data_IF_445614115980
#
_entry.id   IF_445614115980
#
_cell.length_a   1.000
_cell.length_b   1.000
_cell.length_c   1.000
_cell.angle_alpha   90.00
_cell.angle_beta   90.00
_cell.angle_gamma   90.00
#
_symmetry.space_group_name_H-M   'P 1'
#
loop_
_entity.id
_entity.type
_entity.pdbx_description
1 polymer ?
#
# COMPACT_ATOMS: atom_id res chain seq x y z
N UNK A 1 48.10 -36.84 43.07
CA UNK A 1 47.92 -38.29 44.47
C UNK A 1 46.78 -38.00 45.82
N UNK A 2 45.64 -38.25 45.84
CA UNK A 2 45.18 -39.78 46.39
C UNK A 2 44.06 -39.75 45.69
N UNK A 3 42.67 -40.22 45.04
CA UNK A 3 42.15 -41.16 45.21
C UNK A 3 40.95 -41.36 46.07
N UNK A 4 39.70 -41.25 45.55
CA UNK A 4 38.49 -42.35 45.81
C UNK A 4 37.98 -42.94 47.04
N UNK A 5 36.88 -42.33 47.66
CA UNK A 5 36.12 -43.89 47.85
C UNK A 5 34.85 -43.31 47.98
N UNK A 6 33.54 -43.53 47.03
CA UNK A 6 33.03 -44.77 46.84
C UNK A 6 32.30 -45.02 47.64
N UNK A 7 31.14 -45.36 47.65
CA UNK A 7 29.51 -46.21 48.03
C UNK A 7 29.38 -46.59 49.44
N UNK A 8 28.12 -46.36 49.93
CA UNK A 8 27.04 -47.33 50.04
C UNK A 8 25.46 -46.85 49.39
N UNK A 9 25.06 -47.27 48.32
CA UNK A 9 24.51 -48.77 47.82
C UNK A 9 22.68 -48.16 48.92
N UNK A 10 21.81 -47.99 48.34
CA UNK A 10 20.96 -48.74 47.39
C UNK A 10 19.37 -48.96 48.12
N UNK A 11 18.71 -48.93 47.22
CA UNK A 11 17.56 -49.32 47.26
C UNK A 11 15.89 -49.09 48.49
N UNK A 12 15.56 -48.05 47.85
CA UNK A 12 13.73 -48.56 48.57
C UNK A 12 13.08 -47.86 47.30
N UNK A 13 13.04 -48.77 46.34
CA UNK A 13 11.16 -48.57 45.22
C UNK A 13 10.34 -46.96 44.95
N UNK A 14 10.43 -46.86 43.80
CA UNK A 14 9.94 -46.68 42.96
C UNK A 14 8.63 -45.91 43.39
N UNK A 15 8.21 -44.97 42.73
CA UNK A 15 6.92 -44.89 42.72
C UNK A 15 6.98 -43.31 41.57
N UNK A 16 6.03 -43.48 40.55
CA UNK A 16 5.28 -42.43 39.90
C UNK A 16 6.14 -41.59 38.99
N UNK A 17 6.13 -42.13 37.71
CA UNK A 17 5.38 -41.05 36.60
C UNK A 17 6.70 -40.37 35.99
N UNK A 18 7.10 -40.36 34.66
CA UNK A 18 7.00 -39.94 33.56
C UNK A 18 6.80 -38.22 33.63
N UNK A 19 7.72 -37.74 33.17
CA UNK A 19 7.51 -36.50 32.73
C UNK A 19 8.53 -36.56 31.14
N UNK A 20 7.58 -37.01 30.60
CA UNK A 20 7.95 -36.33 28.67
C UNK A 20 8.05 -35.34 28.80
N UNK A 21 9.25 -34.57 28.93
CA UNK A 21 9.30 -33.32 28.12
C UNK A 21 9.18 -33.05 26.66
N UNK A 22 7.91 -32.90 26.63
CA UNK A 22 6.69 -32.79 25.47
C UNK A 22 7.03 -31.33 25.02
N UNK A 23 8.30 -30.90 24.14
CA UNK A 23 8.08 -29.88 23.51
C UNK A 23 6.72 -29.26 22.90
N UNK A 24 5.60 -28.38 23.55
CA UNK A 24 4.63 -28.18 22.76
C UNK A 24 5.21 -26.69 21.70
N UNK A 25 5.54 -27.08 20.61
CA UNK A 25 5.59 -26.40 19.22
C UNK A 25 4.04 -25.49 19.19
N UNK A 26 4.21 -24.49 20.48
CA UNK A 26 3.28 -23.85 19.84
C UNK A 26 3.07 -23.08 18.52
N UNK A 27 2.45 -24.09 17.61
CA UNK A 27 2.47 -23.61 16.54
C UNK A 27 1.49 -21.94 16.42
N UNK A 28 1.62 -21.29 16.05
CA UNK A 28 0.81 -19.98 15.91
C UNK A 28 0.23 -20.25 14.81
N UNK A 29 -0.72 -19.97 15.47
CA UNK A 29 -2.38 -20.00 14.52
C UNK A 29 -2.08 -19.34 13.18
N UNK A 30 -2.20 -20.07 12.34
CA UNK A 30 -2.28 -19.32 10.59
C UNK A 30 -2.92 -18.18 10.89
N UNK A 31 -2.41 -16.86 10.78
CA UNK A 31 -3.18 -15.42 10.73
C UNK A 31 -3.88 -15.73 9.66
N UNK A 32 -5.17 -16.27 9.82
CA UNK A 32 -6.29 -15.97 8.57
C UNK A 32 -6.39 -14.46 9.03
N UNK A 33 -5.57 -13.39 8.28
CA UNK A 33 -6.07 -12.40 7.34
C UNK A 33 -7.33 -12.72 6.20
N UNK A 34 -8.47 -12.47 6.85
CA UNK A 34 -9.58 -13.14 5.76
C UNK A 34 -8.83 -11.75 4.65
N UNK A 35 -8.73 -11.94 3.37
CA UNK A 35 -7.86 -11.27 2.63
C UNK A 35 -9.15 -10.18 1.91
N UNK A 36 -8.78 -8.88 2.46
CA UNK A 36 -9.67 -7.61 2.27
C UNK A 36 -10.23 -7.41 1.01
N UNK A 37 -11.86 -7.82 1.21
CA UNK A 37 -12.52 -7.08 -0.37
C UNK A 37 -13.43 -6.27 -0.60
N UNK A 38 -13.00 -5.54 -1.39
CA UNK A 38 -14.10 -4.24 -1.55
C UNK A 38 -14.72 -3.88 -2.37
N UNK A 39 -16.15 -3.84 -2.77
CA UNK A 39 -17.24 -3.98 -3.50
C UNK A 39 -16.87 -2.72 -4.28
N UNK A 40 -16.93 -1.57 -4.19
CA UNK A 40 -16.40 -0.39 -4.76
C UNK A 40 -15.60 -0.34 -4.70
N UNK A 41 -14.66 0.85 -5.84
CA UNK A 41 -13.82 2.00 -5.52
C UNK A 41 -13.68 2.54 -4.48
N UNK A 42 -14.35 2.94 -3.79
CA UNK A 42 -14.31 3.55 -2.91
C UNK A 42 -14.73 3.51 -1.52
N UNK A 43 -14.86 1.94 -1.27
CA UNK A 43 -14.45 1.20 -0.20
C UNK A 43 -12.86 1.02 -0.20
N UNK A 44 -12.46 0.90 -1.35
CA UNK A 44 -10.91 0.44 -1.31
C UNK A 44 -10.24 1.91 -1.14
N UNK A 45 -10.41 2.69 -1.26
CA UNK A 45 -9.83 4.10 -0.97
C UNK A 45 -9.95 4.59 0.43
N UNK A 46 -11.45 4.40 0.79
CA UNK A 46 -11.74 4.47 2.22
C UNK A 46 -11.26 3.40 3.20
N UNK A 47 -10.65 2.37 2.89
CA UNK A 47 -10.02 1.65 3.81
C UNK A 47 -8.46 1.90 3.71
N UNK A 48 -8.23 2.48 2.65
CA UNK A 48 -7.09 2.96 2.54
C UNK A 48 -6.35 3.91 3.18
N UNK A 49 -7.30 4.97 3.73
CA UNK A 49 -7.10 6.10 4.06
C UNK A 49 -7.33 5.76 5.35
N UNK A 50 -7.89 5.48 6.01
CA UNK A 50 -8.18 5.30 7.41
C UNK A 50 -6.88 4.09 7.91
N UNK A 51 -5.90 3.06 6.58
CA UNK A 51 -5.32 2.98 7.23
C UNK A 51 -4.26 3.98 7.35
N UNK A 52 -3.97 5.29 6.81
CA UNK A 52 -2.92 6.06 7.22
C UNK A 52 -3.65 6.88 8.47
N UNK A 53 -4.79 7.20 8.51
CA UNK A 53 -5.66 8.05 10.01
C UNK A 53 -4.95 7.34 11.12
N UNK A 54 -5.07 6.05 11.47
CA UNK A 54 -4.79 5.33 12.12
C UNK A 54 -3.26 4.76 12.23
N UNK A 55 -2.47 5.38 11.22
CA UNK A 55 -1.15 4.27 11.53
C UNK A 55 -0.61 3.32 11.07
N UNK A 56 -2.17 2.30 10.61
CA UNK A 56 -1.90 1.21 10.04
C UNK A 56 -1.49 0.66 9.04
N UNK A 57 -0.25 0.55 8.59
CA UNK A 57 0.51 0.41 7.63
C UNK A 57 -0.04 -1.08 6.93
N UNK A 58 -0.38 -1.61 7.67
CA UNK A 58 -0.65 -3.33 7.14
C UNK A 58 -2.62 -3.35 6.32
N UNK A 59 -2.53 -2.47 7.03
CA UNK A 59 -4.53 -1.97 6.59
C UNK A 59 -4.01 -1.40 5.29
N UNK A 60 -2.76 -0.28 5.06
CA UNK A 60 -2.79 0.51 3.63
C UNK A 60 -2.43 -0.76 2.33
N UNK A 61 -1.51 -1.66 2.98
CA UNK A 61 -1.40 -2.83 2.15
C UNK A 61 -2.74 -4.02 1.38
N UNK A 62 -3.08 -4.10 2.88
CA UNK A 62 -4.27 -5.10 2.59
C UNK A 62 -5.38 -4.56 1.02
N UNK A 63 -5.34 -3.35 1.53
CA UNK A 63 -6.42 -2.56 0.20
C UNK A 63 -5.76 -2.25 -1.36
N UNK A 64 -4.25 -2.96 -1.31
CA UNK A 64 -3.76 -2.59 -2.48
C UNK A 64 -3.80 -3.70 -3.04
N UNK A 65 -3.61 -4.12 -4.58
CA UNK A 65 -3.91 -5.16 -5.66
C UNK A 65 -2.23 -6.10 -5.64
N UNK A 66 -1.36 -5.80 -4.34
CA UNK A 66 0.25 -6.07 -4.47
C UNK A 66 0.01 -7.86 -4.67
N UNK A 67 -0.78 -8.83 -4.29
CA UNK A 67 -0.72 -9.98 -4.57
C UNK A 67 -1.08 -10.49 -6.21
N UNK A 68 -2.42 -10.13 -6.49
CA UNK A 68 -2.73 -10.13 -7.64
C UNK A 68 -2.18 -9.80 -8.63
N UNK A 69 -1.62 -8.25 -8.68
CA UNK A 69 -0.47 -7.71 -9.81
C UNK A 69 0.92 -8.85 -9.66
N UNK A 70 1.50 -9.05 -8.44
CA UNK A 70 2.56 -9.71 -8.72
C UNK A 70 2.37 -11.26 -9.33
N UNK A 71 1.44 -12.08 -8.86
CA UNK A 71 0.61 -13.17 -9.67
C UNK A 71 0.13 -13.19 -10.76
N UNK A 72 -0.37 -12.21 -11.93
CA UNK A 72 -0.74 -12.10 -12.85
C UNK A 72 -0.23 -10.87 -13.62
N UNK A 73 0.88 -10.40 -13.61
CA UNK A 73 1.08 -9.99 -14.53
C UNK A 73 1.68 -10.34 -16.23
N UNK A 74 1.57 -9.75 -16.50
CA UNK A 74 1.79 -9.97 -18.05
C UNK A 74 3.08 -9.64 -18.46
N UNK A 75 3.88 -9.82 -18.46
CA UNK A 75 5.63 -9.06 -19.07
C UNK A 75 5.50 -9.26 -20.80
N UNK A 76 4.30 -10.13 -21.11
CA UNK A 76 4.61 -9.89 -22.98
C UNK A 76 3.67 -8.91 -23.02
N UNK A 77 2.71 -8.60 -22.58
CA UNK A 77 1.33 -7.51 -22.57
C UNK A 77 1.94 -6.49 -22.42
N UNK A 78 2.93 -5.92 -21.48
CA UNK A 78 3.90 -5.23 -21.50
C UNK A 78 4.56 -4.80 -22.12
N UNK A 79 5.54 -4.90 -22.00
CA UNK A 79 6.74 -5.13 -23.25
C UNK A 79 5.55 -4.87 -24.61
N UNK A 80 4.57 -5.34 -25.47
CA UNK A 80 4.09 -5.11 -26.38
C UNK A 80 3.36 -3.60 -26.82
N UNK A 81 2.75 -3.28 -25.17
CA UNK A 81 2.29 -1.91 -25.10
C UNK A 81 3.16 -0.99 -25.02
N UNK A 82 4.49 -0.81 -24.72
CA UNK A 82 5.38 -0.04 -24.51
C UNK A 82 6.27 0.07 -25.56
N UNK A 83 6.34 -1.18 -26.27
CA UNK A 83 7.56 -1.51 -27.32
C UNK A 83 9.15 -1.43 -27.17
N UNK A 84 9.24 -1.59 -24.93
CA UNK A 84 10.26 -0.89 -24.54
C UNK A 84 10.04 -1.96 -23.60
N UNK A 85 11.51 -2.40 -22.94
CA UNK A 85 11.64 -2.81 -21.83
C UNK A 85 12.16 -1.41 -21.13
N UNK A 86 11.57 -1.31 -19.77
CA UNK A 86 12.11 0.28 -19.04
C UNK A 86 12.56 -0.84 -17.76
N UNK A 87 13.68 -0.19 -17.14
CA UNK A 87 15.01 -0.81 -16.42
C UNK A 87 13.86 -1.17 -15.10
N UNK A 88 12.55 -0.58 -14.71
CA UNK A 88 12.15 -0.63 -13.69
C UNK A 88 10.33 -1.43 -13.86
N UNK A 89 10.63 -2.36 -15.18
CA UNK A 89 9.39 -3.28 -15.44
C UNK A 89 9.68 -4.73 -13.83
N UNK A 90 8.22 -4.75 -14.26
CA UNK A 90 7.92 -5.67 -13.26
C UNK A 90 9.01 -7.07 -13.87
N UNK A 91 9.19 -8.14 -13.17
CA UNK A 91 10.13 -9.33 -13.82
C UNK A 91 8.60 -10.00 -14.13
N UNK A 92 8.79 -11.15 -15.28
CA UNK A 92 7.53 -12.40 -14.89
C UNK A 92 7.40 -12.85 -14.25
N UNK A 93 6.17 -13.38 -14.06
CA UNK A 93 5.46 -13.85 -13.12
C UNK A 93 5.34 -15.20 -13.12
N UNK A 94 6.06 -15.90 -13.97
CA UNK A 94 6.29 -16.94 -14.45
C UNK A 94 7.21 -18.29 -13.65
N UNK A 95 7.49 -17.76 -12.11
CA UNK A 95 8.23 -18.29 -11.00
C UNK A 95 7.37 -17.75 -9.82
N UNK A 96 7.66 -18.86 -8.83
CA UNK A 96 7.50 -18.16 -7.37
C UNK A 96 8.45 -17.11 -7.21
N UNK A 97 9.58 -16.86 -7.02
CA UNK A 97 11.33 -16.12 -7.38
C UNK A 97 10.28 -14.75 -7.76
N UNK A 98 10.22 -14.54 -8.97
CA UNK A 98 10.18 -13.61 -9.60
C UNK A 98 8.41 -12.99 -8.93
N UNK A 99 7.73 -14.01 -8.60
CA UNK A 99 6.18 -12.94 -7.93
C UNK A 99 6.48 -13.02 -6.45
N UNK A 100 7.78 -12.92 -5.89
CA UNK A 100 7.59 -12.83 -4.38
C UNK A 100 8.70 -11.79 -4.91
N UNK A 101 9.53 -11.35 -6.03
CA UNK A 101 9.95 -9.57 -6.26
C UNK A 101 9.09 -8.64 -6.39
N UNK A 102 8.18 -9.11 -7.32
CA UNK A 102 7.14 -8.52 -7.84
C UNK A 102 6.17 -7.90 -6.80
N UNK A 103 5.74 -8.49 -5.68
CA UNK A 103 5.43 -8.13 -4.41
C UNK A 103 6.15 -7.30 -3.46
N UNK A 104 7.23 -7.45 -3.48
CA UNK A 104 8.22 -6.57 -2.47
C UNK A 104 8.66 -4.94 -3.77
N UNK A 105 8.47 -5.03 -4.69
CA UNK A 105 8.48 -4.28 -5.55
C UNK A 105 7.96 -3.04 -5.08
N UNK A 106 5.93 -4.01 -5.89
CA UNK A 106 4.94 -3.26 -5.72
C UNK A 106 4.60 -2.32 -3.83
N UNK A 107 5.26 -3.66 -3.11
CA UNK A 107 4.62 -2.87 -1.82
C UNK A 107 5.99 -1.26 -1.93
N UNK A 108 7.05 -2.03 -2.11
CA UNK A 108 8.04 -0.80 -2.16
C UNK A 108 7.33 0.49 -2.68
N UNK A 109 6.73 0.03 -3.76
CA UNK A 109 6.04 1.50 -4.45
C UNK A 109 4.94 2.39 -3.57
N UNK A 110 4.38 1.38 -2.81
CA UNK A 110 3.37 1.83 -2.34
C UNK A 110 3.81 2.75 -1.09
N UNK A 111 4.61 2.51 -0.28
CA UNK A 111 5.66 2.61 0.80
C UNK A 111 5.99 3.88 0.74
N UNK A 112 6.41 4.13 -0.70
CA UNK A 112 7.15 5.29 -1.34
C UNK A 112 5.86 6.42 -1.19
N UNK A 113 4.37 6.10 -1.60
CA UNK A 113 3.98 7.00 -2.07
C UNK A 113 3.56 7.02 -0.58
N UNK A 114 3.35 6.48 -0.04
CA UNK A 114 2.62 6.74 1.92
C UNK A 114 4.21 7.53 2.15
N UNK A 115 5.27 7.89 1.90
CA UNK A 115 6.41 8.15 2.62
C UNK A 115 6.09 9.71 1.94
N UNK A 116 5.82 9.91 0.74
CA UNK A 116 5.62 11.70 -0.55
C UNK A 116 4.14 11.79 0.74
N UNK A 117 3.06 11.15 0.59
CA UNK A 117 1.72 11.57 1.12
C UNK A 117 2.06 11.78 2.86
N UNK A 118 2.52 11.76 4.21
CA UNK A 118 3.02 11.68 4.70
C UNK A 118 4.00 13.10 5.03
N UNK A 119 5.29 13.29 4.51
CA UNK A 119 5.81 14.12 4.42
C UNK A 119 5.45 15.51 3.68
N UNK A 120 4.60 15.36 2.48
CA UNK A 120 4.11 16.45 1.89
C UNK A 120 3.05 17.01 2.54
N UNK A 121 2.18 16.38 3.98
CA UNK A 121 1.09 16.88 4.76
C UNK A 121 1.49 17.30 5.75
N UNK A 122 2.55 16.88 6.31
CA UNK A 122 3.17 17.18 7.95
C UNK A 122 4.53 17.75 7.92
N UNK A 123 4.76 18.23 6.80
CA UNK A 123 6.47 18.77 6.67
C UNK A 123 5.97 19.94 6.12
N UNK A 124 6.81 21.29 6.44
CA UNK A 124 6.84 22.63 5.64
C UNK A 124 7.77 22.68 4.56
N UNK A 125 8.31 21.02 4.12
CA UNK A 125 9.32 20.82 3.55
C UNK A 125 9.03 20.64 1.79
N UNK A 126 9.43 21.57 1.39
CA UNK A 126 8.93 20.88 -0.20
C UNK A 126 9.43 19.91 -0.87
N UNK A 127 9.27 18.73 -0.67
CA UNK A 127 9.31 16.80 -0.93
C UNK A 127 8.59 16.78 -2.27
N UNK A 128 7.56 18.02 -2.36
CA UNK A 128 7.24 17.72 -3.69
C UNK A 128 7.88 17.48 -4.80
N UNK A 129 7.61 16.13 -5.63
CA UNK A 129 7.88 15.89 -6.97
C UNK A 129 9.44 15.72 -7.24
N UNK A 130 9.82 15.20 -5.93
CA UNK A 130 11.11 14.26 -5.35
C UNK A 130 12.20 15.17 -5.82
N UNK A 131 12.26 16.20 -5.53
CA UNK A 131 13.11 17.46 -6.07
C UNK A 131 14.48 17.42 -4.14
N UNK A 132 15.32 16.93 -4.09
CA UNK A 132 16.29 17.36 -3.10
C UNK A 132 16.22 18.65 -2.75
N UNK A 133 16.11 18.38 -1.00
CA UNK A 133 15.82 19.37 -0.25
C UNK A 133 17.58 19.08 0.46
N UNK A 134 18.41 19.97 0.20
CA UNK A 134 19.38 20.39 1.01
C UNK A 134 18.82 20.82 2.50
N UNK A 135 19.79 20.09 3.23
CA UNK A 135 19.58 20.33 4.72
C UNK A 135 20.61 20.03 5.85
N UNK A 136 20.57 21.07 6.91
CA UNK A 136 21.34 21.45 7.52
C UNK A 136 21.32 20.09 9.13
N UNK A 137 21.96 20.07 9.55
CA UNK A 137 21.36 19.21 11.14
C UNK A 137 20.58 19.94 11.88
N UNK A 138 20.04 21.00 11.87
CA UNK A 138 19.05 21.84 12.13
C UNK A 138 17.81 21.46 11.98
N UNK A 139 17.58 21.54 10.91
CA UNK A 139 16.60 21.54 9.66
C UNK A 139 16.33 19.83 9.83
N UNK A 140 17.59 18.91 9.47
CA UNK A 140 16.83 17.17 9.67
C UNK A 140 16.23 17.16 10.95
N UNK A 141 16.39 18.05 12.13
CA UNK A 141 16.23 17.73 13.64
C UNK A 141 14.83 18.01 13.40
N UNK A 142 14.22 19.35 13.03
CA UNK A 142 13.31 19.83 12.78
C UNK A 142 12.21 18.99 12.05
N UNK A 143 12.86 18.62 11.08
CA UNK A 143 11.91 17.80 10.14
C UNK A 143 11.11 16.44 10.43
N UNK A 144 12.31 16.00 11.24
CA UNK A 144 12.18 14.67 12.16
C UNK A 144 10.89 14.58 12.94
N UNK A 145 10.39 16.14 13.90
CA UNK A 145 9.48 16.28 14.57
C UNK A 145 8.48 16.50 13.86
N UNK A 146 8.44 17.47 12.83
CA UNK A 146 7.33 17.71 12.05
C UNK A 146 6.57 16.47 11.60
N UNK A 147 6.98 15.73 11.12
CA UNK A 147 6.84 14.01 10.45
C UNK A 147 6.23 13.47 11.46
N UNK A 148 5.53 13.86 12.44
CA UNK A 148 4.89 12.67 13.38
C UNK A 148 3.61 12.69 13.13
N UNK A 149 3.33 11.23 12.64
CA UNK A 149 2.04 10.52 11.99
C UNK A 149 0.93 10.40 12.78
N UNK A 150 1.08 10.88 14.43
CA UNK A 150 -0.13 11.14 15.15
C UNK A 150 -0.82 11.67 14.71
N UNK A 151 -0.24 12.86 14.28
CA UNK A 151 -0.95 14.04 13.36
C UNK A 151 -1.70 13.89 12.67
N UNK A 152 -1.88 12.27 11.55
CA UNK A 152 -2.99 12.30 10.84
C UNK A 152 -4.23 11.42 10.81
N UNK A 153 -4.39 11.66 12.09
CA UNK A 153 -5.77 10.80 12.66
C UNK A 153 -6.70 12.25 13.06
N UNK A 154 -6.19 13.69 12.53
CA UNK A 154 -7.29 14.54 12.35
C UNK A 154 -7.49 14.54 10.86
N UNK A 155 -6.90 14.09 10.09
CA UNK A 155 -7.66 13.87 8.97
C UNK A 155 -9.32 13.16 8.55
N UNK A 156 -10.02 13.82 8.19
CA UNK A 156 -11.34 13.94 8.03
C UNK A 156 -11.55 13.75 6.48
N UNK A 157 -12.03 12.57 5.70
CA UNK A 157 -12.32 12.32 4.49
C UNK A 157 -13.53 12.29 3.67
N UNK A 158 -13.39 13.77 3.21
CA UNK A 158 -14.68 14.32 2.67
C UNK A 158 -15.40 14.03 1.80
N UNK A 159 -15.11 14.08 0.53
CA UNK A 159 -15.54 13.38 -0.28
C UNK A 159 -14.44 12.36 -1.16
N UNK A 160 -15.61 11.41 -1.87
CA UNK A 160 -14.12 10.23 -2.51
C UNK A 160 -14.92 10.65 -4.05
N UNK A 161 -14.21 10.57 -5.51
CA UNK A 161 -15.09 10.51 -6.60
C UNK A 161 -14.39 10.10 -8.31
N UNK A 162 -15.09 10.45 -9.48
CA UNK A 162 -14.35 10.02 -10.34
C UNK A 162 -13.60 11.33 -10.74
N UNK A 163 -12.54 11.28 -11.23
CA UNK A 163 -11.78 12.45 -11.90
C UNK A 163 -12.35 12.83 -13.00
N UNK A 164 -12.78 13.51 -13.64
CA UNK A 164 -13.20 14.43 -15.12
C UNK A 164 -13.85 13.15 -15.44
N UNK A 165 -15.47 12.98 -15.35
CA UNK A 165 -15.96 12.05 -15.91
C UNK A 165 -16.30 11.81 -17.57
N UNK A 166 -16.28 13.04 -17.71
CA UNK A 166 -16.13 12.86 -19.75
C UNK A 166 -15.05 12.19 -20.38
N UNK A 167 -14.20 12.59 -19.36
CA UNK A 167 -12.63 11.60 -19.64
C UNK A 167 -12.87 10.01 -19.25
N UNK A 168 -12.69 9.78 -18.19
CA UNK A 168 -12.82 8.76 -17.69
C UNK A 168 -13.92 7.21 -17.91
N UNK A 169 -14.75 8.44 -19.00
CA UNK A 169 -16.11 7.33 -19.18
C UNK A 169 -16.05 7.31 -20.72
N UNK A 170 -15.24 7.79 -21.43
CA UNK A 170 -14.74 7.99 -22.77
C UNK A 170 -14.27 6.64 -23.53
N UNK A 171 -14.88 6.19 -24.23
CA UNK A 171 -14.78 4.83 -25.16
C UNK A 171 -13.49 4.60 -25.31
N UNK A 172 -12.98 6.08 -25.67
CA UNK A 172 -11.21 5.65 -25.95
C UNK A 172 -10.51 5.26 -24.71
N UNK A 173 -11.15 6.08 -23.52
CA UNK A 173 -10.11 5.71 -22.37
C UNK A 173 -10.73 4.34 -21.54
N UNK A 174 -11.59 4.45 -21.91
CA UNK A 174 -12.02 2.51 -21.56
C UNK A 174 -11.79 1.35 -22.23
N UNK A 175 -11.15 1.93 -23.46
CA UNK A 175 -10.67 0.94 -24.26
C UNK A 175 -9.12 0.66 -23.83
N UNK A 176 -8.90 2.18 -23.50
CA UNK A 176 -7.23 1.72 -22.82
C UNK A 176 -6.90 1.59 -21.86
N UNK A 177 -7.76 1.83 -20.90
CA UNK A 177 -7.56 1.57 -19.41
C UNK A 177 -7.83 -0.17 -19.19
N UNK A 178 -8.91 -1.15 -19.97
CA UNK A 178 -9.44 -2.29 -20.05
C UNK A 178 -7.98 -2.75 -20.50
N UNK A 179 -7.30 -2.24 -21.76
CA UNK A 179 -5.90 -3.28 -22.04
C UNK A 179 -4.96 -2.82 -20.79
N UNK A 180 -4.75 -1.70 -20.29
CA UNK A 180 -3.95 -1.76 -19.09
C UNK A 180 -4.07 -2.31 -18.10
N UNK A 181 -5.35 -2.93 -17.77
CA UNK A 181 -5.77 -3.42 -16.45
C UNK A 181 -5.56 -5.70 -17.10
N UNK A 182 -5.49 -5.69 -18.39
CA UNK A 182 -4.80 -6.99 -19.24
C UNK A 182 -3.56 -7.57 -18.54
N UNK A 183 -2.90 -6.30 -18.34
CA UNK A 183 -1.52 -6.35 -18.28
C UNK A 183 -1.00 -7.17 -16.63
N UNK A 184 -1.70 -6.48 -15.89
CA UNK A 184 -1.49 -6.91 -14.45
C UNK A 184 -3.26 -8.03 -13.76
N UNK A 185 -3.52 -8.60 -14.81
CA UNK A 185 -4.50 -9.79 -14.75
C UNK A 185 -5.74 -8.99 -14.17
N UNK A 186 -6.10 -8.03 -14.40
CA UNK A 186 -7.12 -7.18 -13.97
C UNK A 186 -8.16 -7.08 -14.99
N UNK A 187 -9.44 -7.45 -14.50
CA UNK A 187 -10.87 -6.81 -15.59
C UNK A 187 -11.34 -5.95 -16.08
N UNK A 188 -10.62 -4.46 -14.98
CA UNK A 188 -11.18 -3.01 -15.00
C UNK A 188 -10.42 -2.83 -14.53
N UNK A 189 -9.96 -1.20 -15.11
CA UNK A 189 -9.27 -0.34 -14.41
C UNK A 189 -10.00 1.13 -14.23
N UNK A 190 -9.99 2.15 -13.18
CA UNK A 190 -10.63 3.16 -12.85
C UNK A 190 -9.82 4.16 -12.06
N UNK A 191 -10.13 4.95 -11.56
CA UNK A 191 -9.45 6.28 -10.56
C UNK A 191 -10.55 6.48 -9.97
N UNK A 192 -9.96 7.21 -9.05
CA UNK A 192 -10.51 8.16 -7.81
C UNK A 192 -10.08 9.06 -7.50
N UNK A 193 -10.45 10.46 -6.89
CA UNK A 193 -9.65 11.38 -6.04
C UNK A 193 -10.68 11.34 -5.01
N UNK A 194 -9.70 11.52 -3.98
CA UNK A 194 -10.11 11.66 -2.18
C UNK A 194 -10.12 12.92 -1.99
N UNK A 195 -10.80 14.31 -1.45
CA UNK A 195 -10.69 15.15 -1.25
C UNK A 195 -10.78 14.78 0.85
N UNK A 196 -10.07 15.44 1.17
CA UNK A 196 -10.08 15.42 2.70
C UNK A 196 -9.45 16.70 3.61
N UNK A 197 -9.87 16.98 4.68
CA UNK A 197 -9.55 18.00 5.68
C UNK A 197 -8.03 17.50 6.33
N UNK A 198 -7.44 18.54 6.83
CA UNK A 198 -6.35 18.70 7.53
C UNK A 198 -6.15 19.30 7.92
N UNK A 199 -5.96 19.50 9.42
CA UNK A 199 -5.46 21.41 9.90
C UNK A 199 -5.98 22.01 9.50
N UNK A 200 -7.26 22.29 9.21
CA UNK A 200 -8.22 23.61 8.72
C UNK A 200 -8.17 23.86 7.08
N UNK A 201 -7.10 22.83 6.59
CA UNK A 201 -6.96 23.45 5.11
C UNK A 201 -7.28 21.88 4.32
N UNK A 202 -7.84 22.06 3.13
CA UNK A 202 -8.40 21.23 2.20
C UNK A 202 -7.63 20.70 1.37
N UNK A 203 -7.20 18.85 1.04
CA UNK A 203 -5.95 18.45 0.37
C UNK A 203 -7.13 17.61 -0.80
N UNK A 204 -6.21 17.14 -1.72
CA UNK A 204 -6.78 15.90 -2.57
C UNK A 204 -5.73 14.93 -3.29
N UNK A 205 -5.45 13.46 -3.63
CA UNK A 205 -5.21 13.14 -3.61
C UNK A 205 -5.93 11.96 -4.68
N UNK A 206 -5.41 11.45 -5.70
CA UNK A 206 -5.57 10.42 -6.36
C UNK A 206 -5.15 8.79 -6.30
N UNK A 207 -5.73 8.14 -6.67
CA UNK A 207 -5.74 6.33 -6.98
C UNK A 207 -6.21 5.88 -8.31
N UNK A 208 -5.55 4.88 -8.42
CA UNK A 208 -5.79 3.89 -9.62
C UNK A 208 -5.99 2.81 -9.34
N UNK A 209 -7.23 2.18 -9.40
CA UNK A 209 -7.19 0.90 -9.09
C UNK A 209 -7.60 0.23 -9.93
N UNK A 210 -7.68 -1.12 -9.76
CA UNK A 210 -8.45 -2.64 -10.67
C UNK A 210 -9.02 -3.12 -9.89
N UNK A 211 -10.21 -4.51 -10.93
CA UNK A 211 -11.14 -4.80 -10.35
C UNK A 211 -10.54 -6.22 -10.50
N UNK A 212 -11.15 -7.37 -9.56
CA UNK A 212 -10.29 -8.80 -9.67
C UNK A 212 -12.04 -9.48 -9.43
N UNK A 213 -12.80 -9.84 -10.40
CA UNK A 213 -13.89 -10.67 -10.00
C UNK A 213 -14.85 -9.15 -9.42
N UNK A 214 -15.13 -9.23 -8.27
CA UNK A 214 -16.02 -8.34 -7.43
C UNK A 214 -15.11 -7.51 -6.59
N UNK A 215 -14.06 -7.84 -6.34
CA UNK A 215 -13.12 -6.69 -5.70
C UNK A 215 -12.51 -5.86 -6.18
N UNK A 216 -12.59 -4.69 -5.86
CA UNK A 216 -11.60 -3.73 -6.06
C UNK A 216 -10.25 -3.42 -4.90
N UNK A 217 -9.12 -2.98 -5.90
CA UNK A 217 -8.03 -2.86 -4.92
C UNK A 217 -7.62 -1.80 -5.58
N UNK A 218 -6.47 -0.84 -4.91
CA UNK A 218 -5.66 0.18 -5.36
C UNK A 218 -4.29 -0.72 -5.54
N UNK A 219 -4.02 0.09 -7.47
CA UNK A 219 -2.87 -0.66 -8.38
C UNK A 219 -1.68 0.44 -7.80
N UNK A 220 -2.22 2.12 -7.30
CA UNK A 220 -1.56 2.71 -6.74
C UNK A 220 -1.93 4.16 -6.20
N UNK A 221 -0.99 4.69 -5.61
CA UNK A 221 -1.83 6.31 -4.80
C UNK A 221 -1.88 7.35 -6.08
N UNK A 222 -1.90 7.24 -7.26
CA UNK A 222 -2.06 8.24 -8.32
C UNK A 222 -3.01 8.57 -9.07
N UNK A 223 -3.66 9.89 -9.58
CA UNK A 223 -4.82 9.90 -11.01
C UNK A 223 -3.70 10.08 -12.22
N UNK A 224 -3.69 9.82 -12.77
CA UNK A 224 -3.28 10.60 -14.32
C UNK A 224 -4.30 11.68 -14.65
N UNK A 225 -5.58 10.99 -14.59
CA UNK A 225 -6.47 11.96 -15.48
C UNK A 225 -6.92 13.34 -14.86
N UNK A 226 -6.83 13.01 -13.06
CA UNK A 226 -6.88 14.15 -12.16
C UNK A 226 -5.81 15.51 -12.05
N UNK A 227 -4.59 14.54 -12.72
CA UNK A 227 -3.32 15.72 -12.42
C UNK A 227 -2.81 15.33 -11.48
N UNK A 228 -3.51 14.47 -10.35
CA UNK A 228 -2.62 14.68 -8.84
C UNK A 228 -0.96 13.80 -9.25
N UNK A 229 -0.47 14.20 -7.98
CA UNK A 229 0.57 14.14 -7.69
C UNK A 229 1.39 12.34 -8.22
N UNK A 230 2.11 12.12 -9.14
CA UNK A 230 2.37 10.88 -9.59
C UNK A 230 3.49 10.11 -7.96
N UNK A 231 3.95 11.06 -7.36
CA UNK A 231 4.41 10.60 -6.16
C UNK A 231 3.81 10.40 -4.69
N UNK A 232 2.23 10.61 -4.72
CA UNK A 232 1.36 10.44 -3.71
C UNK A 232 1.39 11.71 -3.15
N UNK A 233 2.29 12.41 -3.00
CA UNK A 233 2.12 13.71 -2.43
C UNK A 233 0.73 14.36 -2.73
N UNK A 234 -0.08 14.76 -1.53
CA UNK A 234 -1.63 15.95 -1.44
C UNK A 234 -1.45 16.98 -1.90
N UNK A 235 -2.46 17.44 -2.36
CA UNK A 235 -2.20 18.94 -3.44
C UNK A 235 -3.57 20.04 -2.18
N UNK A 236 -2.70 20.54 -2.12
CA UNK A 236 -3.91 21.50 -1.61
C UNK A 236 -5.04 21.91 -2.63
N UNK A 237 -5.86 21.97 -1.94
CA UNK A 237 -7.38 22.94 -3.11
C UNK A 237 -8.57 23.37 -2.15
N UNK A 238 -9.43 23.77 -3.12
CA UNK A 238 -10.41 24.22 -2.31
C UNK A 238 -12.00 22.93 -2.89
N UNK A 239 -12.51 22.78 -1.92
CA UNK A 239 -14.12 22.39 -2.05
C UNK A 239 -14.61 22.66 -3.35
N UNK A 240 -14.50 23.57 -3.83
CA UNK A 240 -15.42 24.02 -5.33
C UNK A 240 -14.44 23.57 -6.31
N UNK A 241 -12.80 23.99 -6.32
CA UNK A 241 -12.31 23.10 -7.41
C UNK A 241 -12.10 21.88 -7.68
N UNK A 242 -11.81 21.12 -6.16
CA UNK A 242 -12.61 19.62 -6.12
C UNK A 242 -13.57 19.14 -6.97
N UNK A 243 -14.91 19.70 -6.79
CA UNK A 243 -16.37 19.68 -7.25
C UNK A 243 -16.01 19.50 -8.67
N UNK A 244 -15.34 21.10 -8.99
CA UNK A 244 -15.40 21.00 -10.30
C UNK A 244 -14.40 19.80 -10.74
N UNK A 245 -13.80 19.33 -10.61
CA UNK A 245 -12.71 17.75 -11.03
C UNK A 245 -13.32 17.16 -11.26
N UNK A 246 -14.64 17.03 -9.92
CA UNK A 246 -15.51 15.28 -10.10
C UNK A 246 -16.93 15.64 -10.79
N UNK A 247 -17.59 16.55 -11.38
CA UNK A 247 -18.45 16.90 -11.89
C UNK A 247 -18.88 17.72 -13.22
N UNK A 248 -17.66 18.30 -13.62
CA UNK A 248 -17.02 18.51 -14.94
C UNK A 248 -17.49 18.04 -16.29
N UNK A 249 -18.80 17.97 -16.47
CA UNK A 249 -20.18 18.00 -17.48
C UNK A 249 -19.67 18.45 -19.01
#
# INVERSE_FOLDING_TARGET
MQKNRALILVACLALLMVLLSGTVTTAMPPTQSSEATFKTPEDAVTAYLEGMIHGDFAKILQACAIDEMSEHFDFGLYIDRLRALPPQAQAPSDSPFYVELNKAQLSAQIANQVKFFTWGLLSSEEVSQGKIVMMDAERAVKFAKDVDTSRLASIEIVKIGLPNPKVITSTRYVENSTKNARVYGADESTERVALFSFEQDYYFIGFTLFRYGENWKISSQTSPISGASMLGTPQKTMVAEFESMINSN
#
